data_IF_883637948333
#
_entry.id   IF_883637948333
#
_cell.length_a   1.000
_cell.length_b   1.000
_cell.length_c   1.000
_cell.angle_alpha   90.00
_cell.angle_beta   90.00
_cell.angle_gamma   90.00
#
_symmetry.space_group_name_H-M   'P 1'
#
loop_
_entity.id
_entity.type
_entity.pdbx_description
1 polymer ?
#
# COMPACT_ATOMS: atom_id res chain seq x y z
N UNK A 1 36.15 29.87 -9.19
CA UNK A 1 35.36 29.40 -10.04
C UNK A 1 35.33 27.81 -9.93
N UNK A 2 36.69 27.15 -9.93
CA UNK A 2 37.33 25.87 -9.61
C UNK A 2 36.79 25.21 -8.46
N UNK A 3 36.35 25.68 -7.60
CA UNK A 3 36.00 25.16 -5.83
C UNK A 3 34.32 25.09 -5.79
N UNK A 4 33.67 25.72 -6.33
CA UNK A 4 32.72 25.21 -6.34
C UNK A 4 31.67 24.54 -7.14
N UNK A 5 32.08 23.53 -7.67
CA UNK A 5 31.99 22.81 -8.96
C UNK A 5 32.28 21.26 -8.08
N UNK A 6 33.28 21.33 -7.48
CA UNK A 6 33.97 19.99 -6.77
C UNK A 6 33.02 20.07 -5.36
N UNK A 7 32.55 20.97 -5.05
CA UNK A 7 31.16 20.74 -3.44
C UNK A 7 30.11 20.44 -4.10
N UNK A 8 29.47 21.00 -5.04
CA UNK A 8 28.66 20.43 -5.90
C UNK A 8 28.31 18.69 -6.03
N UNK A 9 29.87 18.39 -6.65
CA UNK A 9 29.63 16.88 -7.01
C UNK A 9 29.64 15.92 -5.70
N UNK A 10 30.35 16.50 -4.40
CA UNK A 10 30.53 15.44 -3.53
C UNK A 10 29.05 15.57 -3.00
N UNK A 11 28.16 16.91 -3.01
CA UNK A 11 26.36 16.51 -2.45
C UNK A 11 25.93 15.63 -2.81
N UNK A 12 26.14 15.70 -4.78
CA UNK A 12 25.36 14.86 -5.66
C UNK A 12 25.84 13.00 -5.36
N UNK A 13 26.94 12.84 -4.90
CA UNK A 13 27.45 11.52 -4.47
C UNK A 13 26.63 11.09 -3.10
N UNK A 14 26.63 12.01 -2.77
CA UNK A 14 25.97 12.00 -0.89
C UNK A 14 24.51 10.84 -1.54
N UNK A 15 23.74 11.10 -2.36
CA UNK A 15 22.37 11.18 -2.68
C UNK A 15 22.33 10.25 -3.05
N UNK A 16 23.01 9.27 -3.87
CA UNK A 16 23.44 7.39 -4.37
C UNK A 16 23.91 6.67 -3.12
N UNK A 17 24.16 7.31 -2.03
CA UNK A 17 24.60 5.91 -1.12
C UNK A 17 23.61 4.90 -1.67
N UNK A 18 24.04 3.50 -1.68
CA UNK A 18 23.20 2.24 -1.67
C UNK A 18 23.03 1.68 -0.34
N UNK A 19 21.51 1.60 -0.21
CA UNK A 19 21.30 1.36 0.89
C UNK A 19 21.67 0.07 1.13
N UNK A 20 22.48 -0.33 1.93
CA UNK A 20 23.47 -1.82 1.36
C UNK A 20 22.48 -2.47 1.97
N UNK A 21 21.92 -3.70 1.77
CA UNK A 21 21.41 -4.85 2.01
C UNK A 21 21.83 -4.98 3.37
N UNK A 22 21.52 -4.88 4.46
CA UNK A 22 22.06 -5.70 5.72
C UNK A 22 21.64 -6.83 6.14
N UNK A 23 22.06 -7.70 6.53
CA UNK A 23 22.56 -9.15 6.22
C UNK A 23 20.90 -9.92 6.34
N UNK A 24 20.73 -9.89 4.84
CA UNK A 24 19.26 -11.08 4.86
C UNK A 24 18.24 -10.57 5.85
N UNK A 25 17.92 -10.01 6.83
CA UNK A 25 16.92 -10.09 7.63
C UNK A 25 16.21 -8.21 7.33
N UNK A 26 14.90 -8.60 7.39
CA UNK A 26 13.79 -7.38 7.34
C UNK A 26 13.03 -7.38 8.66
N UNK A 27 12.81 -6.30 9.53
CA UNK A 27 11.84 -5.74 10.41
C UNK A 27 10.83 -5.30 9.68
N UNK A 28 9.79 -5.94 10.75
CA UNK A 28 8.30 -5.14 10.66
C UNK A 28 7.89 -3.85 10.07
N UNK A 29 7.33 -3.72 8.98
CA UNK A 29 7.42 -2.22 8.22
C UNK A 29 6.69 -1.20 9.44
N UNK A 30 7.55 -0.14 9.65
CA UNK A 30 6.25 0.74 10.37
C UNK A 30 5.58 1.69 9.11
N UNK A 31 4.68 1.54 9.38
CA UNK A 31 3.29 2.10 8.69
C UNK A 31 2.88 3.68 9.26
N UNK A 32 2.45 4.29 8.37
CA UNK A 32 2.07 5.99 8.94
C UNK A 32 0.47 5.86 8.70
N UNK A 33 0.00 6.69 8.87
CA UNK A 33 -1.86 7.18 8.53
C UNK A 33 -1.79 7.62 6.96
N UNK A 34 -2.27 7.14 6.55
CA UNK A 34 -2.34 7.56 4.70
C UNK A 34 -1.94 6.68 4.29
N UNK A 35 -0.93 5.78 4.61
CA UNK A 35 0.06 5.21 3.52
C UNK A 35 -0.96 4.14 3.29
N UNK A 36 -0.77 3.84 1.38
CA UNK A 36 -2.01 3.60 0.93
C UNK A 36 -1.16 2.39 0.14
N UNK A 37 -1.88 1.70 -0.39
CA UNK A 37 -1.26 0.06 -1.24
C UNK A 37 -2.73 0.17 -2.25
N UNK A 38 -2.78 0.23 -3.32
CA UNK A 38 -3.73 -0.41 -4.72
C UNK A 38 -3.28 -1.59 -5.32
N UNK A 39 -3.54 -2.77 -5.58
CA UNK A 39 -4.07 -3.79 -5.67
C UNK A 39 -4.84 -4.20 -6.77
N UNK A 40 -4.33 -4.40 -7.92
CA UNK A 40 -5.15 -5.71 -8.86
C UNK A 40 -5.50 -6.92 -8.35
N UNK A 41 -6.69 -7.41 -8.30
CA UNK A 41 -7.23 -8.80 -7.79
C UNK A 41 -7.91 -8.98 -8.80
N UNK A 42 -7.81 -10.95 -9.02
CA UNK A 42 -8.30 -12.20 -9.62
C UNK A 42 -8.20 -13.14 -9.18
N UNK A 43 -9.85 -13.23 -8.12
CA UNK A 43 -9.78 -14.22 -7.48
C UNK A 43 -10.92 -15.31 -7.47
N UNK A 44 -11.09 -16.19 -7.28
CA UNK A 44 -12.08 -17.24 -7.28
C UNK A 44 -12.72 -17.24 -6.13
N UNK A 45 -14.31 -16.54 -5.87
CA UNK A 45 -15.51 -16.75 -5.53
C UNK A 45 -16.16 -17.94 -5.36
N UNK A 46 -16.13 -18.63 -6.11
CA UNK A 46 -16.69 -20.15 -6.42
C UNK A 46 -16.09 -20.71 -7.42
N UNK A 47 -15.88 -21.99 -7.70
CA UNK A 47 -15.38 -23.00 -8.43
C UNK A 47 -14.92 -22.11 -10.03
N UNK A 48 -16.25 -21.39 -11.00
CA UNK A 48 -15.99 -21.20 -12.31
C UNK A 48 -16.29 -19.44 -11.60
N UNK A 49 -16.76 -18.72 -11.04
CA UNK A 49 -16.98 -16.91 -10.17
C UNK A 49 -15.92 -16.73 -9.98
N UNK A 50 -15.88 -15.44 -10.87
CA UNK A 50 -14.63 -14.71 -10.60
C UNK A 50 -14.87 -13.47 -9.86
N UNK A 51 -14.01 -12.82 -9.45
CA UNK A 51 -13.94 -11.22 -9.19
C UNK A 51 -12.74 -10.89 -9.65
N UNK A 52 -12.85 -9.44 -10.43
CA UNK A 52 -11.48 -9.02 -11.09
C UNK A 52 -12.04 -7.80 -10.94
N UNK A 53 -10.81 -6.83 -10.44
CA UNK A 53 -10.64 -5.18 -10.08
C UNK A 53 -10.16 -4.95 -8.66
N UNK A 54 -10.33 -3.88 -8.09
CA UNK A 54 -9.03 -3.43 -7.71
C UNK A 54 -9.25 -3.34 -6.24
N UNK A 55 -8.35 -3.70 -5.51
CA UNK A 55 -8.68 -3.17 -4.02
C UNK A 55 -7.59 -2.15 -3.34
N UNK A 56 -7.95 -1.47 -2.65
CA UNK A 56 -7.38 -0.28 -1.89
C UNK A 56 -7.17 -0.07 -0.37
N UNK A 57 -6.28 -0.64 0.13
CA UNK A 57 -5.54 -0.33 1.80
C UNK A 57 -4.93 0.87 1.86
N UNK A 58 -6.11 1.48 3.18
CA UNK A 58 -5.33 2.76 3.53
C UNK A 58 -5.11 2.18 5.33
N UNK A 59 -4.16 2.97 5.59
CA UNK A 59 -3.35 3.08 6.84
C UNK A 59 -4.77 4.18 7.44
N UNK A 60 -5.50 4.03 8.29
CA UNK A 60 -6.17 4.97 9.23
C UNK A 60 -5.84 5.69 10.58
N UNK A 61 -5.19 4.97 11.16
CA UNK A 61 -4.21 4.76 12.62
C UNK A 61 -3.57 4.17 13.44
N UNK A 62 -2.55 4.19 14.30
CA UNK A 62 -2.19 3.61 15.29
C UNK A 62 -2.54 3.24 16.90
N UNK A 63 -2.90 2.49 17.46
CA UNK A 63 -3.03 2.71 18.69
C UNK A 63 -2.97 1.24 19.40
N UNK A 64 -3.67 1.23 20.74
CA UNK A 64 -4.06 0.19 21.82
C UNK A 64 -5.40 -0.30 21.22
N UNK A 65 -5.26 -1.70 20.73
CA UNK A 65 -6.87 -2.13 20.33
C UNK A 65 -6.55 -3.02 20.79
N UNK A 66 -7.88 -3.39 21.91
CA UNK A 66 -8.81 -4.76 22.61
C UNK A 66 -9.20 -5.64 22.07
N UNK A 67 -8.88 -6.78 21.46
CA UNK A 67 -9.51 -7.96 20.68
C UNK A 67 -9.54 -9.04 21.72
N UNK A 68 -10.83 -9.50 21.78
CA UNK A 68 -11.09 -10.76 22.94
C UNK A 68 -10.51 -10.37 24.27
N UNK A 69 -10.56 -9.04 24.66
CA UNK A 69 -9.66 -8.69 26.56
C UNK A 69 -8.55 -8.41 26.44
N UNK A 70 -7.81 -9.20 25.20
CA UNK A 70 -6.21 -8.65 25.01
C UNK A 70 -5.93 -7.35 24.32
N UNK A 71 -4.99 -6.83 24.72
CA UNK A 71 -4.89 -5.56 24.50
C UNK A 71 -3.65 -5.33 23.58
N UNK A 72 -3.76 -4.76 22.23
CA UNK A 72 -2.41 -4.78 21.38
C UNK A 72 -2.32 -4.02 20.60
N UNK A 73 -0.95 -3.59 20.26
CA UNK A 73 -0.12 -2.12 19.85
C UNK A 73 -0.60 -2.61 18.29
N UNK A 74 -1.45 -1.73 17.51
CA UNK A 74 -1.89 -1.97 16.07
C UNK A 74 -2.64 -1.11 15.33
N UNK A 75 -2.20 -1.73 13.91
CA UNK A 75 -2.89 -0.27 12.68
C UNK A 75 -4.12 -0.79 12.45
N UNK A 76 -5.09 0.25 12.49
CA UNK A 76 -6.48 0.21 12.04
C UNK A 76 -5.98 0.42 10.56
N UNK A 77 -6.84 -0.24 9.43
CA UNK A 77 -6.40 0.07 8.04
C UNK A 77 -8.03 -0.33 7.13
N UNK A 78 -8.62 0.47 6.46
CA UNK A 78 -9.48 0.46 5.89
C UNK A 78 -9.05 0.06 4.47
N UNK A 79 -10.34 -1.05 4.03
CA UNK A 79 -10.01 -1.99 2.66
C UNK A 79 -11.05 -1.27 1.61
N UNK A 80 -10.83 -0.87 0.35
CA UNK A 80 -12.05 -0.51 -0.13
C UNK A 80 -11.44 -1.15 -1.62
N UNK A 81 -12.82 -1.72 -2.20
CA UNK A 81 -12.55 -2.08 -3.78
C UNK A 81 -13.50 -2.73 -4.41
N UNK A 82 -13.58 -2.80 -5.61
CA UNK A 82 -14.81 -3.23 -7.06
C UNK A 82 -14.28 -3.24 -8.02
N UNK A 83 -15.45 -3.95 -9.00
CA UNK A 83 -14.42 -4.54 -10.04
C UNK A 83 -16.05 -5.47 -10.85
N UNK A 84 -15.32 -6.05 -11.47
CA UNK A 84 -16.45 -7.08 -12.29
C UNK A 84 -16.52 -8.10 -11.72
N UNK A 85 -18.09 -8.98 -11.43
CA UNK A 85 -17.72 -10.50 -11.34
C UNK A 85 -18.41 -10.80 -12.67
N UNK A 86 -17.79 -12.35 -12.81
CA UNK A 86 -18.41 -12.78 -13.90
C UNK A 86 -17.71 -14.25 -13.46
N UNK A 87 -18.83 -15.13 -14.76
CA UNK A 87 -18.59 -16.80 -14.50
C UNK A 87 -19.76 -17.47 -14.12
N UNK A 88 -19.97 -18.78 -13.91
CA UNK A 88 -21.02 -19.84 -13.97
C UNK A 88 -21.00 -19.57 -12.54
N UNK A 89 -22.37 -18.83 -12.08
CA UNK A 89 -22.89 -19.06 -11.11
C UNK A 89 -23.75 -20.38 -10.59
N UNK A 90 -23.06 -21.58 -9.07
CA UNK A 90 -23.72 -22.52 -8.96
C UNK A 90 -24.82 -22.31 -8.35
N UNK A 91 -26.16 -22.35 -7.87
CA UNK A 91 -26.86 -23.30 -6.82
C UNK A 91 -27.53 -24.19 -6.96
N UNK A 92 -28.16 -25.24 -5.98
CA UNK A 92 -29.02 -26.41 -5.95
C UNK A 92 -30.32 -26.24 -6.97
N UNK A 93 -30.42 -24.73 -7.72
CA UNK A 93 -31.57 -24.95 -8.74
C UNK A 93 -30.86 -24.54 -10.26
N UNK A 94 -30.01 -23.41 -9.88
CA UNK A 94 -29.94 -23.28 -11.16
C UNK A 94 -28.55 -23.25 -11.59
N UNK A 95 -27.78 -23.62 -12.17
CA UNK A 95 -26.21 -23.04 -12.72
C UNK A 95 -26.22 -22.39 -14.26
N UNK A 96 -25.94 -21.28 -14.27
CA UNK A 96 -25.33 -20.36 -15.11
C UNK A 96 -24.57 -19.80 -15.54
N UNK A 97 -23.76 -19.17 -16.63
CA UNK A 97 -23.27 -17.90 -16.59
C UNK A 97 -23.83 -16.27 -16.03
N UNK A 98 -23.12 -15.75 -15.17
CA UNK A 98 -23.35 -14.61 -14.58
C UNK A 98 -22.77 -13.75 -14.95
N UNK A 99 -23.23 -12.34 -15.11
CA UNK A 99 -21.85 -11.26 -15.47
C UNK A 99 -22.40 -9.73 -14.54
N UNK A 100 -21.86 -9.01 -13.83
CA UNK A 100 -21.84 -8.05 -12.90
C UNK A 100 -21.07 -7.30 -11.99
N UNK A 101 -20.99 -6.52 -11.34
CA UNK A 101 -20.37 -5.85 -10.34
C UNK A 101 -20.17 -6.13 -9.24
N UNK A 102 -18.95 -5.87 -8.29
CA UNK A 102 -18.64 -6.14 -6.52
C UNK A 102 -18.55 -4.92 -6.07
N UNK A 103 -18.65 -4.85 -5.23
CA UNK A 103 -17.87 -3.70 -4.13
C UNK A 103 -18.05 -4.68 -3.08
N UNK A 104 -16.67 -4.21 -2.62
CA UNK A 104 -15.50 -4.70 -1.05
C UNK A 104 -15.69 -3.59 -0.38
N UNK A 105 -15.90 -3.33 1.16
CA UNK A 105 -15.72 -2.57 2.38
C UNK A 105 -15.17 -3.65 3.12
N UNK A 106 -13.81 -3.31 4.23
CA UNK A 106 -13.45 -3.65 5.15
C UNK A 106 -12.52 -3.08 5.77
N UNK A 107 -12.49 -3.51 7.12
CA UNK A 107 -11.62 -2.37 8.53
C UNK A 107 -11.10 -3.66 8.91
N UNK A 108 -9.65 -3.55 8.64
CA UNK A 108 -8.93 -4.71 9.52
C UNK A 108 -7.89 -3.80 10.25
N UNK A 109 -8.07 -4.47 11.64
CA UNK A 109 -6.74 -4.07 12.83
C UNK A 109 -5.42 -5.57 12.52
N UNK A 110 -4.53 -4.73 11.98
CA UNK A 110 -2.86 -5.79 12.46
C UNK A 110 -2.32 -5.18 13.41
N UNK A 111 -1.56 -6.51 14.25
CA UNK A 111 -0.80 -6.04 14.86
C UNK A 111 0.78 -6.00 14.51
N UNK A 112 1.53 -4.74 15.30
CA UNK A 112 2.27 -3.95 14.60
C UNK A 112 3.58 -4.96 14.43
N UNK A 113 4.00 -5.70 15.45
CA UNK A 113 5.01 -6.81 15.29
C UNK A 113 5.13 -7.99 14.20
N UNK A 114 3.71 -8.36 14.66
CA UNK A 114 3.94 -9.36 13.37
C UNK A 114 3.54 -8.80 11.83
N UNK A 115 2.96 -8.45 12.20
CA UNK A 115 1.97 -7.77 10.99
C UNK A 115 0.44 -8.73 10.74
N UNK A 116 0.31 -9.43 11.47
CA UNK A 116 -0.97 -10.14 11.64
C UNK A 116 -2.40 -9.16 12.12
N UNK A 117 -3.29 -10.00 11.34
CA UNK A 117 -4.69 -9.37 11.54
C UNK A 117 -5.26 -10.18 12.65
N UNK A 118 -5.52 -9.46 13.63
CA UNK A 118 -5.88 -9.78 15.14
C UNK A 118 -7.81 -9.35 14.93
N UNK A 119 -8.21 -8.51 14.09
CA UNK A 119 -9.61 -8.68 14.01
C UNK A 119 -9.61 -8.07 12.61
N UNK A 120 -10.76 -8.42 12.00
CA UNK A 120 -11.77 -8.08 10.90
C UNK A 120 -12.90 -7.90 10.72
N UNK A 121 -13.34 -6.63 10.10
CA UNK A 121 -15.09 -6.37 9.78
C UNK A 121 -15.00 -6.15 7.93
N UNK A 122 -15.55 -7.23 7.63
CA UNK A 122 -15.85 -7.15 5.99
C UNK A 122 -17.69 -7.23 5.50
N UNK A 123 -17.57 -6.65 4.66
CA UNK A 123 -18.67 -6.38 3.46
C UNK A 123 -18.79 -6.44 2.61
N UNK A 124 -18.48 -7.93 1.44
CA UNK A 124 -18.82 -7.99 0.31
C UNK A 124 -20.07 -7.95 -0.55
N UNK A 125 -20.41 -7.13 -1.52
CA UNK A 125 -21.72 -7.25 -2.27
C UNK A 125 -21.18 -7.83 -3.91
N UNK A 126 -22.09 -8.45 -4.17
CA UNK A 126 -21.84 -8.78 -6.10
C UNK A 126 -23.31 -8.58 -6.64
N UNK A 127 -23.73 -7.41 -7.52
CA UNK A 127 -24.63 -7.82 -8.33
C UNK A 127 -24.96 -7.86 -9.48
N UNK A 128 -26.00 -8.27 -10.21
CA UNK A 128 -25.31 -8.53 -11.62
C UNK A 128 -26.60 -9.07 -12.21
N UNK A 129 -26.61 -9.89 -13.71
CA UNK A 129 -27.33 -10.88 -14.11
C UNK A 129 -27.25 -12.22 -14.49
N UNK A 130 -28.15 -13.31 -14.20
CA UNK A 130 -27.50 -14.30 -14.84
C UNK A 130 -28.85 -14.68 -16.01
N UNK A 131 -27.41 -15.51 -16.93
CA UNK A 131 -27.71 -15.50 -18.51
C UNK A 131 -28.28 -16.93 -18.57
N UNK A 132 -29.31 -17.09 -17.98
CA UNK A 132 -30.60 -17.85 -18.35
C UNK A 132 -31.70 -18.25 -19.80
N UNK A 133 -31.90 -19.27 -20.10
CA UNK A 133 -32.45 -19.08 -21.29
C UNK A 133 -34.00 -20.36 -20.87
N UNK A 134 -35.15 -19.25 -21.45
CA UNK A 134 -34.90 -17.76 -22.08
C UNK A 134 -35.38 -16.92 -21.48
N UNK A 135 -35.55 -16.70 -19.95
CA UNK A 135 -35.14 -15.19 -19.59
C UNK A 135 -34.43 -14.95 -18.38
N UNK A 136 -33.42 -14.03 -18.69
CA UNK A 136 -32.55 -14.10 -17.52
C UNK A 136 -32.64 -13.29 -16.28
N UNK A 137 -32.00 -13.35 -15.16
CA UNK A 137 -32.65 -13.42 -13.75
C UNK A 137 -31.42 -12.50 -13.02
N UNK A 138 -31.91 -11.60 -12.15
CA UNK A 138 -30.85 -10.33 -11.17
C UNK A 138 -30.44 -11.90 -10.07
N UNK A 139 -29.21 -11.47 -9.86
CA UNK A 139 -28.36 -11.94 -8.58
C UNK A 139 -28.35 -11.30 -7.78
N UNK A 140 -28.14 -11.09 -6.70
CA UNK A 140 -27.62 -10.48 -5.09
C UNK A 140 -26.90 -12.01 -4.67
N UNK A 141 -25.34 -11.40 -4.45
CA UNK A 141 -24.85 -11.89 -3.32
C UNK A 141 -24.19 -11.37 -2.60
N UNK A 142 -24.45 -11.49 -1.37
CA UNK A 142 -23.44 -10.55 -0.20
C UNK A 142 -22.95 -11.63 0.85
N UNK A 143 -21.61 -11.08 1.24
CA UNK A 143 -20.75 -11.17 2.60
C UNK A 143 -20.56 -10.57 3.52
N UNK A 144 -20.90 -11.05 4.74
CA UNK A 144 -20.89 -9.72 5.89
C UNK A 144 -20.05 -10.70 6.59
N UNK A 145 -18.57 -10.43 7.33
CA UNK A 145 -17.78 -11.45 8.03
C UNK A 145 -17.49 -10.89 9.16
N UNK A 146 -17.11 -10.41 10.29
CA UNK A 146 -16.63 -10.29 11.49
C UNK A 146 -15.89 -11.11 12.23
N UNK A 147 -14.52 -10.78 12.14
CA UNK A 147 -13.40 -11.96 12.63
C UNK A 147 -12.71 -11.45 13.83
N UNK A 148 -12.54 -12.16 14.90
CA UNK A 148 -11.48 -11.75 16.07
C UNK A 148 -10.93 -12.72 16.47
N UNK A 149 -9.25 -12.48 16.35
CA UNK A 149 -8.45 -13.69 16.18
C UNK A 149 -7.68 -13.32 17.66
N UNK A 150 -7.49 -14.59 18.08
CA UNK A 150 -6.55 -14.67 19.65
C UNK A 150 -5.40 -15.66 18.91
N UNK A 151 -4.17 -14.92 19.26
CA UNK A 151 -3.05 -15.48 18.69
C UNK A 151 -2.96 -16.27 19.97
N UNK A 152 -2.98 -17.44 19.67
CA UNK A 152 -2.04 -18.69 20.91
C UNK A 152 -1.00 -19.04 20.48
N UNK A 153 -0.03 -19.48 19.97
CA UNK A 153 1.06 -19.85 19.56
C UNK A 153 1.46 -18.87 18.52
N UNK A 154 2.06 -17.62 18.40
CA UNK A 154 2.22 -16.93 17.35
C UNK A 154 3.62 -16.52 17.45
N UNK A 155 4.59 -17.53 17.30
CA UNK A 155 6.08 -17.15 16.81
C UNK A 155 6.10 -15.89 15.29
N UNK A 156 6.42 -14.84 15.82
CA UNK A 156 6.77 -13.80 14.80
C UNK A 156 7.46 -14.18 13.53
N UNK A 157 6.97 -13.80 12.11
CA UNK A 157 7.28 -13.76 11.01
C UNK A 157 8.34 -12.66 11.02
N UNK A 158 8.27 -11.42 11.65
CA UNK A 158 9.55 -10.58 12.05
C UNK A 158 10.33 -10.97 12.83
N UNK A 159 11.47 -10.63 12.68
CA UNK A 159 12.29 -10.01 11.35
C UNK A 159 12.23 -11.43 10.00
N UNK A 160 12.15 -10.54 8.84
CA UNK A 160 12.05 -11.85 8.01
C UNK A 160 13.49 -12.38 7.57
N UNK A 161 13.56 -13.71 7.44
CA UNK A 161 15.38 -14.45 7.56
C UNK A 161 14.74 -15.69 6.92
N UNK A 162 15.94 -15.94 5.41
CA UNK A 162 15.36 -16.38 4.61
C UNK A 162 15.39 -18.06 5.53
N UNK A 163 14.85 -18.99 4.70
CA UNK A 163 15.20 -20.09 5.53
C UNK A 163 14.48 -20.22 6.96
N UNK A 164 13.64 -19.50 7.43
CA UNK A 164 12.84 -19.31 8.56
C UNK A 164 11.81 -19.86 8.47
N UNK A 165 11.16 -20.95 9.67
CA UNK A 165 9.94 -21.37 9.09
C UNK A 165 9.14 -21.13 10.64
N UNK A 166 7.74 -21.51 10.73
CA UNK A 166 7.19 -21.42 11.96
C UNK A 166 5.88 -22.11 11.61
N UNK A 167 5.21 -22.31 12.81
CA UNK A 167 3.69 -22.63 13.01
C UNK A 167 3.08 -21.83 13.76
N UNK A 168 1.99 -20.84 13.11
CA UNK A 168 1.10 -19.84 13.93
C UNK A 168 -0.53 -20.77 13.98
N UNK A 169 -0.59 -20.42 15.14
CA UNK A 169 -1.86 -21.35 15.98
C UNK A 169 -2.77 -20.01 16.02
N UNK A 170 -4.14 -19.76 15.72
CA UNK A 170 -4.87 -18.71 15.90
C UNK A 170 -6.38 -19.42 16.09
N UNK A 171 -6.78 -18.69 17.30
CA UNK A 171 -8.24 -19.12 17.80
C UNK A 171 -8.88 -18.01 17.02
N UNK A 172 -9.95 -18.27 15.89
CA UNK A 172 -10.77 -17.27 15.68
C UNK A 172 -12.49 -17.48 16.17
N UNK A 173 -12.70 -16.19 16.48
CA UNK A 173 -14.30 -16.24 16.55
C UNK A 173 -14.77 -15.15 15.80
N UNK A 174 -15.66 -15.72 14.64
CA UNK A 174 -16.49 -15.25 13.83
C UNK A 174 -17.84 -15.45 13.48
N UNK A 175 -18.80 -14.38 12.95
CA UNK A 175 -19.83 -14.06 12.50
C UNK A 175 -19.78 -13.71 11.15
N UNK A 176 -20.89 -14.84 10.48
CA UNK A 176 -20.68 -14.78 9.06
C UNK A 176 -21.93 -14.66 8.76
N UNK A 177 -22.63 -13.66 7.74
CA UNK A 177 -23.87 -13.73 7.16
C UNK A 177 -23.23 -14.10 5.44
N UNK A 178 -24.17 -14.75 5.41
CA UNK A 178 -23.92 -15.44 3.27
C UNK A 178 -25.47 -15.24 3.00
N UNK A 179 -25.59 -14.57 1.65
CA UNK A 179 -26.83 -14.76 1.14
C UNK A 179 -26.48 -14.67 -0.32
N UNK A 180 -27.60 -15.26 -1.00
CA UNK A 180 -27.24 -15.22 -2.51
C UNK A 180 -29.17 -15.26 -2.88
N UNK A 181 -29.61 -14.51 -3.48
CA UNK A 181 -30.41 -14.45 -4.24
C UNK A 181 -30.20 -14.26 -5.62
N UNK A 182 -31.27 -15.23 -6.14
CA UNK A 182 -31.38 -15.04 -7.84
C UNK A 182 -33.31 -15.06 -8.15
N UNK A 183 -33.14 -13.51 -8.85
CA UNK A 183 -34.66 -13.50 -9.16
C UNK A 183 -35.52 -13.20 -8.13
N UNK A 184 -35.64 -13.77 -7.11
CA UNK A 184 -36.40 -13.87 -5.43
C UNK A 184 -35.20 -13.31 -4.27
N UNK A 185 -35.55 -12.50 -3.25
CA UNK A 185 -34.97 -12.52 -2.14
C UNK A 185 -34.89 -14.02 -1.66
N UNK A 186 -33.73 -14.25 -0.61
CA UNK A 186 -33.12 -15.52 -0.41
C UNK A 186 -33.12 -15.12 1.39
N UNK A 187 -33.12 -15.76 2.71
CA UNK A 187 -32.96 -15.46 3.61
C UNK A 187 -31.40 -15.38 4.02
N UNK A 188 -30.57 -14.63 4.11
CA UNK A 188 -29.35 -15.06 4.67
C UNK A 188 -28.67 -15.92 5.09
N UNK A 189 -27.73 -17.02 5.19
CA UNK A 189 -27.10 -18.29 5.90
C UNK A 189 -26.24 -17.28 6.76
N UNK A 190 -27.20 -17.38 8.69
CA UNK A 190 -26.40 -17.04 9.38
C UNK A 190 -25.40 -18.09 9.92
N UNK A 191 -24.11 -17.65 10.59
CA UNK A 191 -22.98 -18.78 10.96
C UNK A 191 -22.49 -18.14 12.12
N UNK A 192 -22.21 -18.45 13.23
CA UNK A 192 -21.31 -17.88 14.42
C UNK A 192 -20.59 -19.27 15.18
N UNK A 193 -19.09 -19.14 15.52
CA UNK A 193 -18.84 -19.89 15.89
C UNK A 193 -16.93 -19.75 16.28
N UNK A 194 -16.09 -20.90 16.63
CA UNK A 194 -14.65 -20.62 16.99
C UNK A 194 -14.85 -21.70 16.16
N UNK A 195 -13.64 -21.19 15.63
CA UNK A 195 -12.27 -21.94 14.91
C UNK A 195 -10.64 -22.08 14.98
N UNK A 196 -10.03 -23.18 15.17
CA UNK A 196 -8.79 -23.22 14.73
C UNK A 196 -7.90 -22.97 13.65
N UNK A 197 -7.31 -22.33 13.35
CA UNK A 197 -6.55 -22.12 11.63
C UNK A 197 -4.96 -22.48 12.54
N UNK A 198 -4.60 -23.42 12.16
CA UNK A 198 -2.92 -23.66 12.27
C UNK A 198 -2.39 -23.28 10.46
N UNK A 199 -1.04 -22.63 10.68
CA UNK A 199 -0.72 -21.93 9.18
C UNK A 199 1.00 -22.54 9.17
N UNK A 200 1.15 -23.25 8.96
CA UNK A 200 2.53 -23.18 8.29
C UNK A 200 3.28 -22.17 7.80
N UNK A 201 4.40 -20.99 7.81
CA UNK A 201 4.83 -20.44 6.94
C UNK A 201 6.19 -20.91 7.01
N UNK A 202 7.15 -20.51 5.83
CA UNK A 202 8.47 -20.72 5.17
C UNK A 202 9.17 -19.64 4.44
N UNK A 203 9.94 -18.54 5.24
CA UNK A 203 10.63 -18.20 4.23
C UNK A 203 11.73 -18.49 3.38
N UNK A 204 11.37 -18.41 2.04
CA UNK A 204 11.74 -19.70 0.67
C UNK A 204 13.09 -18.87 -0.04
N UNK A 205 13.04 -17.96 0.14
CA UNK A 205 13.91 -17.07 -1.29
C UNK A 205 13.77 -15.52 -0.63
N UNK A 206 14.67 -14.83 -1.40
CA UNK A 206 14.63 -13.53 -1.93
C UNK A 206 14.21 -13.50 -3.26
N UNK A 207 13.35 -12.81 -4.27
CA UNK A 207 13.21 -13.34 -5.55
C UNK A 207 13.08 -11.37 -6.27
N UNK A 208 13.55 -11.27 -7.34
CA UNK A 208 13.09 -10.13 -7.89
C UNK A 208 11.27 -10.57 -8.50
N UNK A 209 10.28 -9.44 -8.05
CA UNK A 209 9.45 -9.34 -9.02
C UNK A 209 8.39 -7.98 -9.19
N UNK A 210 7.89 -8.68 -10.38
CA UNK A 210 7.52 -7.85 -11.53
C UNK A 210 5.78 -7.08 -11.33
N UNK A 211 5.26 -6.38 -11.27
CA UNK A 211 4.30 -5.53 -11.02
C UNK A 211 3.95 -4.58 -11.87
N UNK A 212 2.81 -4.11 -12.02
CA UNK A 212 2.54 -2.91 -12.12
C UNK A 212 2.83 -1.45 -11.88
N UNK A 213 3.11 -1.50 -10.03
CA UNK A 213 3.76 -0.91 -9.36
C UNK A 213 5.65 -0.57 -9.73
N UNK A 214 6.13 -1.49 -10.43
CA UNK A 214 7.70 -1.47 -10.44
C UNK A 214 8.30 -2.82 -10.34
N UNK A 215 9.26 -2.96 -10.28
CA UNK A 215 10.10 -3.86 -10.01
C UNK A 215 10.79 -3.63 -8.55
N UNK A 216 10.61 -5.39 -7.46
CA UNK A 216 10.84 -5.02 -6.46
C UNK A 216 11.81 -6.17 -6.12
N UNK A 217 12.85 -5.77 -5.18
CA UNK A 217 13.58 -7.25 -4.13
C UNK A 217 12.14 -7.61 -3.15
N UNK A 218 11.97 -9.08 -2.87
CA UNK A 218 10.71 -9.16 -2.20
C UNK A 218 11.15 -10.35 -1.53
N UNK A 219 10.90 -10.86 -0.47
CA UNK A 219 10.93 -12.29 0.31
C UNK A 219 9.48 -12.91 -0.20
N UNK A 220 9.73 -13.96 -0.48
CA UNK A 220 8.97 -15.23 -0.70
C UNK A 220 8.74 -16.03 0.45
N UNK A 221 7.67 -15.73 0.90
CA UNK A 221 7.18 -16.26 1.88
C UNK A 221 6.00 -17.39 1.69
N UNK A 222 5.58 -18.99 1.73
CA UNK A 222 5.10 -20.01 1.81
C UNK A 222 4.39 -20.01 2.57
N UNK A 223 3.05 -19.78 2.74
CA UNK A 223 2.17 -20.23 4.20
C UNK A 223 1.39 -21.16 3.27
N UNK A 224 1.34 -22.12 4.10
CA UNK A 224 0.49 -23.49 3.98
C UNK A 224 -0.64 -23.36 4.94
N UNK A 225 -1.62 -23.95 4.63
CA UNK A 225 -2.84 -24.35 5.38
C UNK A 225 -3.19 -25.64 5.34
N UNK A 226 -4.46 -26.16 6.48
CA UNK A 226 -4.66 -27.54 7.04
C UNK A 226 -5.29 -28.09 5.62
N UNK A 227 -6.17 -27.38 5.15
CA UNK A 227 -7.02 -27.85 4.24
C UNK A 227 -5.73 -28.16 2.63
N UNK A 228 -4.60 -28.04 2.61
CA UNK A 228 -3.66 -28.62 1.61
C UNK A 228 -3.62 -27.11 1.13
N UNK A 229 -4.55 -26.75 0.84
CA UNK A 229 -3.75 -24.97 0.22
C UNK A 229 -3.08 -24.53 0.26
N UNK A 230 -2.15 -23.63 -0.49
CA UNK A 230 -1.11 -22.78 0.24
C UNK A 230 -1.25 -21.08 -0.75
N UNK A 231 -0.25 -20.13 0.38
CA UNK A 231 -0.12 -19.42 -0.76
C UNK A 231 1.51 -19.28 -0.63
N UNK A 232 2.28 -17.76 -1.78
CA UNK A 232 2.85 -17.23 -1.65
C UNK A 232 2.69 -16.16 -1.65
N UNK A 233 3.26 -15.09 -0.72
CA UNK A 233 3.66 -13.38 -0.63
C UNK A 233 4.86 -13.50 -1.21
N UNK A 234 5.17 -11.96 -1.67
CA UNK A 234 6.19 -11.59 -2.20
C UNK A 234 5.89 -10.03 -1.20
N UNK A 235 6.79 -10.60 0.18
CA UNK A 235 6.88 -8.75 0.81
C UNK A 235 7.91 -8.32 0.16
N UNK A 236 7.31 -7.00 -0.15
CA UNK A 236 8.68 -5.72 -0.81
C UNK A 236 8.77 -4.50 -0.09
N UNK A 237 9.70 -4.69 1.10
CA UNK A 237 10.45 -4.11 2.11
C UNK A 237 10.02 -2.53 1.55
N UNK A 238 10.56 -2.06 0.22
CA UNK A 238 10.62 -0.68 -0.33
C UNK A 238 8.79 -0.19 -0.30
N UNK A 239 8.35 -0.90 -0.64
CA UNK A 239 6.79 -1.27 -0.76
C UNK A 239 5.88 -1.06 0.43
N UNK A 240 6.60 -1.82 1.98
CA UNK A 240 6.18 -2.08 2.99
C UNK A 240 4.99 -3.01 3.25
N UNK A 241 4.60 -4.12 1.95
CA UNK A 241 3.22 -4.64 2.08
C UNK A 241 3.91 -5.68 0.72
N UNK A 242 3.31 -6.50 0.74
CA UNK A 242 3.53 -7.60 -0.67
C UNK A 242 3.49 -6.84 -1.62
N UNK A 243 4.40 -7.33 -2.66
CA UNK A 243 4.24 -6.53 -4.02
C UNK A 243 3.50 -7.52 -4.69
N UNK A 244 2.88 -9.23 -4.39
CA UNK A 244 2.28 -10.11 -5.20
C UNK A 244 1.72 -10.72 -3.89
N UNK A 245 0.66 -11.62 -4.31
CA UNK A 245 0.45 -12.98 -3.42
C UNK A 245 -0.60 -13.46 -4.79
N UNK A 246 -0.24 -14.82 -4.66
CA UNK A 246 -0.59 -15.91 -5.03
C UNK A 246 -1.42 -17.07 -4.19
N UNK A 247 -2.20 -17.22 -4.63
CA UNK A 247 -2.83 -18.69 -4.27
C UNK A 247 -2.97 -20.12 -4.62
N UNK A 248 -2.75 -21.51 -4.25
CA UNK A 248 -2.46 -22.13 -5.00
C UNK A 248 -3.56 -23.30 -4.34
N UNK A 249 -4.45 -24.10 -5.42
CA UNK A 249 -5.00 -25.59 -4.74
C UNK A 249 -3.53 -26.59 -4.21
N UNK A 250 -3.60 -27.22 -2.91
CA UNK A 250 -2.42 -27.81 -2.78
C UNK A 250 -1.83 -28.97 -3.99
N UNK A 251 -2.50 -29.75 -5.13
CA UNK A 251 -1.73 -30.11 -6.40
C UNK A 251 -1.35 -29.37 -7.46
N UNK A 252 -1.78 -27.84 -7.61
CA UNK A 252 -1.51 -26.83 -8.88
C UNK A 252 -0.52 -26.28 -8.99
N UNK A 253 -0.52 -26.48 -10.32
CA UNK A 253 1.06 -25.66 -10.16
C UNK A 253 0.80 -24.06 -10.68
N UNK A 254 -0.79 -23.87 -11.02
CA UNK A 254 -0.95 -22.67 -11.33
C UNK A 254 -1.93 -21.89 -10.55
N UNK A 255 -1.55 -20.55 -10.04
CA UNK A 255 -2.41 -20.11 -9.05
C UNK A 255 -3.86 -19.94 -9.13
N UNK A 256 -4.89 -20.24 -8.31
CA UNK A 256 -6.10 -19.83 -8.72
C UNK A 256 -6.30 -18.47 -8.45
N UNK A 257 -6.00 -17.58 -7.54
CA UNK A 257 -5.81 -16.35 -7.24
C UNK A 257 -4.41 -15.75 -7.29
N UNK A 258 -4.53 -14.36 -7.96
CA UNK A 258 -3.68 -13.29 -7.71
C UNK A 258 -3.87 -12.21 -7.26
N UNK A 259 -2.51 -11.57 -6.39
CA UNK A 259 -3.48 -10.13 -6.44
C UNK A 259 -1.90 -9.26 -6.41
N UNK A 260 -1.92 -8.39 -7.35
CA UNK A 260 -0.70 -7.76 -7.92
C UNK A 260 -0.85 -6.31 -7.71
N UNK A 261 0.10 -5.44 -7.21
CA UNK A 261 0.48 -4.36 -6.76
C UNK A 261 0.66 -3.41 -7.68
N UNK A 262 -0.40 -2.39 -7.68
CA UNK A 262 -0.68 -1.28 -8.76
C UNK A 262 0.14 -0.24 -8.69
N UNK A 263 -0.10 0.29 -7.74
CA UNK A 263 0.44 1.27 -7.07
C UNK A 263 0.48 1.41 -5.36
N UNK A 264 1.18 2.23 -4.80
CA UNK A 264 1.45 2.30 -3.69
C UNK A 264 1.66 3.87 -2.99
N UNK A 265 1.85 4.48 -1.65
CA UNK A 265 2.20 5.37 -0.99
C UNK A 265 3.14 4.93 0.00
N UNK A 266 4.04 4.98 0.66
CA UNK A 266 4.71 4.13 1.55
C UNK A 266 5.54 4.57 2.25
N UNK A 267 5.49 5.18 3.27
CA UNK A 267 6.20 6.46 4.40
C UNK A 267 6.67 7.48 3.41
N UNK A 268 5.43 8.09 2.74
CA UNK A 268 5.96 9.25 1.79
C UNK A 268 5.64 10.44 3.05
N UNK A 269 7.06 10.97 3.37
CA UNK A 269 6.78 11.81 4.41
C UNK A 269 6.01 12.78 3.85
N UNK A 270 4.80 12.90 4.81
CA UNK A 270 4.62 14.90 4.26
C UNK A 270 6.00 15.52 4.18
N UNK A 271 6.08 16.31 2.89
CA UNK A 271 7.56 17.52 3.29
C UNK A 271 7.10 18.01 4.88
N UNK A 272 8.42 17.90 5.47
CA UNK A 272 7.98 18.16 6.59
C UNK A 272 8.03 19.92 6.69
N UNK A 273 6.87 20.70 7.10
CA UNK A 273 5.98 21.46 7.18
C UNK A 273 6.95 22.34 8.54
N UNK A 274 8.14 23.09 8.41
CA UNK A 274 8.77 23.89 9.33
C UNK A 274 7.82 25.55 9.05
N UNK A 275 7.59 26.41 10.06
CA UNK A 275 6.37 26.99 10.29
C UNK A 275 5.18 27.18 8.77
N UNK A 276 4.71 25.98 8.74
CA UNK A 276 3.88 26.18 8.03
C UNK A 276 3.81 26.22 6.51
N UNK A 277 5.46 26.36 5.81
CA UNK A 277 6.15 25.88 4.77
C UNK A 277 5.85 24.46 4.45
N UNK A 278 6.34 23.81 3.08
CA UNK A 278 6.93 22.88 2.67
C UNK A 278 8.28 23.37 2.45
N UNK A 279 9.15 21.76 1.98
CA UNK A 279 10.70 22.36 2.04
C UNK A 279 11.04 22.87 0.82
N UNK A 280 9.45 22.74 -0.44
CA UNK A 280 10.08 23.07 -1.45
C UNK A 280 9.45 24.85 -1.58
N UNK A 281 8.83 25.00 -0.49
CA UNK A 281 7.99 26.15 -0.46
C UNK A 281 9.29 27.39 0.43
N UNK A 282 10.36 26.89 1.32
CA UNK A 282 11.56 27.24 1.72
C UNK A 282 12.67 27.41 0.43
N UNK A 283 12.66 26.66 -0.75
CA UNK A 283 13.36 26.44 -1.63
C UNK A 283 13.18 27.90 -2.27
N UNK A 284 11.72 27.74 -2.68
CA UNK A 284 11.11 29.18 -3.26
C UNK A 284 11.32 30.45 -2.25
N UNK A 285 11.29 30.28 -0.97
CA UNK A 285 11.89 31.82 -0.33
C UNK A 285 13.36 31.89 -0.30
N UNK A 286 13.79 30.89 -0.56
CA UNK A 286 15.72 31.08 0.26
C UNK A 286 15.80 31.66 -1.34
N UNK A 287 15.60 31.46 -2.55
CA UNK A 287 16.10 32.17 -4.23
C UNK A 287 15.27 33.26 -4.35
N UNK A 288 14.20 33.65 -3.79
CA UNK A 288 13.69 35.20 -3.47
C UNK A 288 14.22 35.86 -2.66
N UNK A 289 14.83 35.24 -1.51
CA UNK A 289 15.75 36.37 -0.48
C UNK A 289 17.47 36.30 -1.14
N UNK A 290 17.80 35.42 -1.85
CA UNK A 290 18.54 35.16 -2.61
C UNK A 290 18.72 36.65 -3.66
N UNK A 291 17.46 36.69 -4.46
CA UNK A 291 17.89 37.36 -5.90
C UNK A 291 17.69 39.03 -5.44
N UNK A 292 16.63 38.80 -3.35
CA UNK A 292 16.55 40.65 -3.52
C UNK A 292 17.99 41.00 -2.84
N UNK A 293 18.91 40.09 -2.52
CA UNK A 293 20.62 40.24 -1.44
C UNK A 293 21.07 40.49 -2.83
N UNK A 294 21.03 39.76 -4.06
CA UNK A 294 21.79 40.37 -5.24
C UNK A 294 21.15 41.79 -5.41
N UNK A 295 19.81 42.24 -5.65
CA UNK A 295 19.06 43.84 -6.19
C UNK A 295 20.11 44.81 -5.54
N UNK A 296 19.64 44.70 -3.77
CA UNK A 296 20.16 45.31 -2.73
C UNK A 296 21.97 45.63 -3.33
N UNK A 297 22.99 44.59 -3.72
CA UNK A 297 24.46 44.72 -3.64
C UNK A 297 24.58 45.81 -4.85
N UNK A 298 23.50 45.08 -5.85
CA UNK A 298 23.53 46.13 -7.25
C UNK A 298 23.40 47.16 -7.27
N UNK A 299 22.28 47.64 -6.36
CA UNK A 299 21.50 49.19 -5.96
C UNK A 299 22.98 49.64 -5.21
N UNK A 300 23.80 49.24 -4.10
CA UNK A 300 24.48 49.51 -3.43
C UNK A 300 25.63 50.04 -4.10
N UNK A 301 25.82 49.39 -5.15
CA UNK A 301 27.31 49.29 -5.98
C UNK A 301 27.24 50.73 -7.00
N UNK A 302 26.32 50.58 -7.38
CA UNK A 302 25.10 52.28 -8.42
C UNK A 302 25.20 53.35 -7.54
N UNK A 303 24.62 53.15 -5.94
CA UNK A 303 24.89 54.37 -5.48
C UNK A 303 26.09 54.82 -5.14
N UNK A 304 26.82 53.99 -5.02
CA UNK A 304 28.29 54.49 -4.65
C UNK A 304 29.28 54.73 -5.85
N UNK A 305 28.52 55.02 -7.02
CA UNK A 305 29.63 55.66 -8.07
C UNK A 305 29.96 56.53 -7.90
N UNK A 306 31.39 57.53 -7.78
CA UNK A 306 31.68 58.38 -7.31
C UNK A 306 31.37 59.42 -8.63
N UNK A 307 30.49 60.89 -8.47
CA UNK A 307 29.77 62.12 -9.10
C UNK A 307 31.47 62.19 -9.89
N UNK A 308 31.23 61.93 -10.77
CA UNK A 308 32.41 62.64 -11.32
C UNK A 308 32.37 64.20 -10.94
N UNK A 309 33.89 64.45 -11.09
CA UNK A 309 34.13 66.06 -10.90
C UNK A 309 33.60 67.16 -11.41
N UNK A 310 33.34 67.80 -11.04
CA UNK A 310 32.63 69.45 -12.34
C UNK A 310 33.54 69.76 -12.81
N UNK A 311 33.36 69.42 -13.74
CA UNK A 311 34.45 69.40 -15.32
C UNK A 311 34.71 71.24 -15.34
N UNK A 312 36.23 71.05 -14.67
CA UNK A 312 37.25 72.50 -14.90
C UNK A 312 36.68 72.86 -16.68
N UNK A 313 35.96 74.28 -16.27
CA UNK A 313 35.82 75.22 -17.06
C UNK A 313 36.78 75.32 -17.92
N UNK A 314 36.59 75.80 -19.33
CA UNK A 314 37.61 75.15 -20.12
C UNK A 314 38.71 76.54 -19.90
N UNK A 315 39.63 76.87 -20.33
CA UNK A 315 40.35 78.30 -20.34
C UNK A 315 39.74 79.34 -21.44
N UNK A 316 39.69 80.68 -21.40
CA UNK A 316 39.42 81.49 -21.94
C UNK A 316 40.46 81.53 -23.23
N UNK A 317 39.69 82.18 -24.25
CA UNK A 317 40.27 82.19 -25.50
C UNK A 317 42.05 83.16 -25.13
N UNK A 318 42.58 82.77 -26.04
CA UNK A 318 43.78 83.96 -25.76
C UNK A 318 43.50 85.01 -26.68
N UNK A 319 43.60 86.70 -25.87
CA UNK A 319 43.18 87.73 -26.27
C UNK A 319 44.68 88.09 -27.34
N UNK A 320 44.08 88.22 -28.66
CA UNK A 320 45.00 88.46 -29.68
C UNK A 320 45.60 89.75 -30.09
N UNK A 321 46.62 90.09 -30.35
CA UNK A 321 46.87 91.52 -30.62
C UNK A 321 46.57 92.74 -31.44
#
# INVERSE_FOLDING_TARGET
MRSIAALLGVLLLLALAPVAAQDGTVNAPLLTPRDTWTYRTNTSLAADFFLDGKVTLTVKDRGTFTVEGTPYDAYRIDVSGSGIAAGNLTSDLVSAPASGAWVLTAEETIETKGMKTIASVLDLEANGTLHTIPIPFPFHLRVQNTSAYRLVDDPWLFPLSVGATGVVRTELNFTEDFGISIGFPTPPIHSTGLAWTNLTYTLEAQAVVDTPAGHFDAFRIRRAFPDGTYDRQFFAPAAGNNARTEMYNGTGTEPIATTELVSYRYQALEPARFVGLTTSDWAIVLVVVAAAVVVMIVLRQRLRRPVPPPGTSPPPPPVGP
#
